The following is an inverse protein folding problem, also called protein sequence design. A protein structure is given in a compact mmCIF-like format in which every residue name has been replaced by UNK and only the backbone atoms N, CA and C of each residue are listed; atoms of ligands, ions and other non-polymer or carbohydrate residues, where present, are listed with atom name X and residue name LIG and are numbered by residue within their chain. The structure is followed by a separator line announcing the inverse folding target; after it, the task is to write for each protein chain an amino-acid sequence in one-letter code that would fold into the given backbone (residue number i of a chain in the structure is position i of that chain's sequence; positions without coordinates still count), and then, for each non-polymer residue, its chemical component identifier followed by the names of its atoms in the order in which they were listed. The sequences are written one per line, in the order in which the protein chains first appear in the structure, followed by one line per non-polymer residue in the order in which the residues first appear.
data_IF_950038447028
#
_entry.id   IF_950038447028
#
_cell.length_a   1.000
_cell.length_b   1.000
_cell.length_c   1.000
_cell.angle_alpha   90.00
_cell.angle_beta   90.00
_cell.angle_gamma   90.00
#
_symmetry.space_group_name_H-M   'P 1'
#
loop_
_entity.id
_entity.type
_entity.pdbx_description
1 polymer ?
#
# COMPACT_ATOMS: atom_id res chain seq x y z
N UNK A 1 -7.59 -25.93 -7.08
CA UNK A 1 -5.89 -26.11 -7.85
C UNK A 1 -5.26 -26.63 -6.40
N UNK A 2 -4.83 -27.99 -6.81
CA UNK A 2 -3.76 -28.53 -5.69
C UNK A 2 -2.23 -28.32 -6.00
N UNK A 3 -1.54 -27.16 -5.16
CA UNK A 3 -0.40 -27.02 -5.64
C UNK A 3 0.96 -27.87 -5.65
N UNK A 4 1.40 -28.67 -6.83
CA UNK A 4 2.55 -29.32 -6.53
C UNK A 4 3.22 -29.43 -6.23
N UNK A 5 3.65 -27.90 -5.46
CA UNK A 5 5.12 -27.40 -4.75
C UNK A 5 4.36 -26.87 -3.01
N UNK A 6 4.64 -27.58 -2.26
CA UNK A 6 4.59 -27.19 -0.96
C UNK A 6 5.30 -25.72 -0.76
N UNK A 7 5.76 -25.14 -1.35
CA UNK A 7 6.46 -23.68 -1.32
C UNK A 7 5.10 -22.60 -1.74
N UNK A 8 4.20 -23.06 -2.33
CA UNK A 8 3.19 -21.94 -3.21
C UNK A 8 2.23 -21.91 -1.78
N UNK A 9 1.49 -23.31 -0.99
CA UNK A 9 0.26 -23.29 0.28
C UNK A 9 0.34 -22.30 0.68
N UNK A 10 1.54 -21.61 1.31
CA UNK A 10 1.66 -20.37 2.41
C UNK A 10 1.29 -18.89 1.36
N UNK A 11 2.21 -19.18 0.30
CA UNK A 11 2.12 -17.45 -0.83
C UNK A 11 0.80 -17.48 -1.31
N UNK A 12 -0.40 -18.69 -1.79
CA UNK A 12 -1.23 -18.00 -2.55
C UNK A 12 -2.32 -18.46 -1.58
N UNK A 13 -4.15 -17.95 -1.41
CA UNK A 13 -4.99 -18.56 -0.94
C UNK A 13 -5.91 -17.56 -2.17
N UNK A 14 -6.83 -18.70 -2.19
CA UNK A 14 -7.87 -18.50 -3.48
C UNK A 14 -9.24 -18.92 -3.04
N UNK A 15 -9.97 -17.32 -2.91
CA UNK A 15 -11.39 -17.84 -3.19
C UNK A 15 -11.99 -17.73 -3.91
N UNK A 16 -12.07 -18.89 -4.81
CA UNK A 16 -12.98 -19.29 -6.21
C UNK A 16 -14.49 -19.43 -5.80
N UNK A 17 -15.14 -18.44 -6.85
CA UNK A 17 -16.79 -18.32 -6.32
C UNK A 17 -17.64 -19.21 -7.53
N UNK A 18 -17.17 -18.68 -8.65
CA UNK A 18 -17.25 -19.12 -9.73
C UNK A 18 -17.85 -17.55 -10.76
N UNK A 19 -17.07 -16.32 -10.21
CA UNK A 19 -17.77 -15.11 -10.84
C UNK A 19 -16.72 -14.77 -11.51
N UNK A 20 -17.41 -13.99 -12.85
CA UNK A 20 -16.65 -13.89 -13.89
C UNK A 20 -15.47 -12.51 -13.18
N UNK A 21 -15.64 -11.64 -12.29
CA UNK A 21 -14.56 -11.21 -12.12
C UNK A 21 -13.75 -11.11 -10.89
N UNK A 22 -12.42 -11.12 -10.91
CA UNK A 22 -11.21 -11.72 -10.22
C UNK A 22 -10.53 -10.56 -10.08
N UNK A 23 -10.04 -10.31 -8.68
CA UNK A 23 -9.05 -9.30 -7.88
C UNK A 23 -7.71 -10.45 -7.31
N UNK A 24 -6.72 -10.32 -7.71
CA UNK A 24 -5.82 -10.18 -7.22
C UNK A 24 -4.75 -9.29 -6.21
N UNK A 25 -4.53 -9.64 -5.17
CA UNK A 25 -4.00 -9.08 -4.21
C UNK A 25 -3.15 -9.53 -3.21
N UNK A 26 -1.88 -8.05 -3.74
CA UNK A 26 -0.79 -8.71 -3.17
C UNK A 26 -0.31 -8.05 -1.74
N UNK A 27 0.31 -8.62 -1.08
CA UNK A 27 0.47 -8.13 0.16
C UNK A 27 1.43 -6.89 0.72
N UNK A 28 1.90 -6.26 1.67
CA UNK A 28 2.30 -5.02 1.80
C UNK A 28 3.69 -5.95 2.54
N UNK A 29 4.84 -4.84 2.88
CA UNK A 29 5.49 -5.58 3.53
C UNK A 29 5.54 -5.27 5.12
N UNK A 30 5.74 -6.17 5.08
CA UNK A 30 5.58 -6.70 7.29
C UNK A 30 7.18 -6.91 7.54
N UNK A 31 7.60 -5.69 8.11
CA UNK A 31 8.88 -5.76 8.81
C UNK A 31 9.25 -6.59 10.15
N UNK A 32 8.04 -6.32 10.69
CA UNK A 32 8.32 -7.33 12.30
C UNK A 32 7.83 -8.57 11.81
N UNK A 33 7.50 -9.23 10.62
CA UNK A 33 6.77 -10.46 10.59
C UNK A 33 5.93 -11.30 11.18
N UNK A 34 5.20 -10.19 11.76
CA UNK A 34 4.24 -10.62 12.63
C UNK A 34 2.50 -11.34 12.61
N UNK A 35 2.59 -10.56 11.27
CA UNK A 35 1.18 -11.23 10.01
C UNK A 35 1.52 -12.07 9.14
N UNK A 36 2.58 -13.03 9.29
CA UNK A 36 3.01 -13.97 8.37
C UNK A 36 2.32 -14.54 8.02
N UNK A 37 1.07 -15.02 8.75
CA UNK A 37 -0.66 -15.89 8.34
C UNK A 37 -1.42 -14.76 8.21
N UNK A 38 -1.63 -13.66 7.88
CA UNK A 38 -2.59 -12.67 7.34
C UNK A 38 -2.18 -12.45 5.64
N UNK A 39 -3.41 -12.54 5.25
CA UNK A 39 -3.40 -11.92 4.25
C UNK A 39 -3.61 -10.43 3.35
N UNK A 40 -3.13 -9.49 3.21
CA UNK A 40 -3.67 -7.95 2.48
C UNK A 40 -5.21 -8.63 1.86
N UNK A 41 -5.88 -7.18 2.29
CA UNK A 41 -7.30 -7.38 1.94
C UNK A 41 -8.50 -8.16 1.97
N UNK A 42 -7.94 -9.32 3.27
CA UNK A 42 -8.53 -10.07 3.52
C UNK A 42 -10.38 -10.48 3.65
N UNK A 43 -11.03 -8.86 3.92
CA UNK A 43 -11.72 -8.36 3.64
C UNK A 43 -12.69 -8.71 2.56
N UNK A 44 -12.20 -8.90 1.15
CA UNK A 44 -12.47 -9.13 0.09
C UNK A 44 -13.31 -10.80 0.08
N UNK A 45 -12.71 -11.27 0.63
CA UNK A 45 -13.31 -12.47 0.99
C UNK A 45 -14.66 -12.94 1.27
N UNK A 46 -15.65 -11.43 2.18
CA UNK A 46 -16.70 -11.07 2.32
C UNK A 46 -17.35 -11.01 1.04
N UNK A 47 -17.18 -10.44 -0.07
CA UNK A 47 -17.47 -10.10 -1.23
C UNK A 47 -18.24 -11.14 -1.82
N UNK A 48 -19.13 -11.49 -2.87
CA UNK A 48 -20.04 -12.58 -3.36
C UNK A 48 -19.54 -12.93 -5.01
N UNK A 49 -19.71 -11.51 -5.22
CA UNK A 49 -19.68 -11.16 -6.67
C UNK A 49 -18.29 -11.25 -7.22
N UNK A 50 -17.22 -11.40 -6.21
CA UNK A 50 -15.92 -11.70 -7.31
C UNK A 50 -15.01 -12.92 -6.36
N UNK A 51 -14.50 -13.29 -7.20
CA UNK A 51 -13.44 -14.29 -6.98
C UNK A 51 -12.15 -13.35 -6.45
N UNK A 52 -11.04 -13.64 -5.43
CA UNK A 52 -10.17 -13.37 -4.92
C UNK A 52 -8.99 -14.50 -5.19
N UNK A 53 -7.76 -14.05 -5.38
CA UNK A 53 -6.48 -14.83 -5.29
C UNK A 53 -5.71 -13.60 -4.23
N UNK A 54 -5.41 -14.06 -3.14
CA UNK A 54 -4.29 -13.79 -2.40
C UNK A 54 -2.80 -14.03 -2.62
N UNK A 55 -2.25 -13.00 -3.14
CA UNK A 55 -0.53 -12.61 -3.43
C UNK A 55 0.00 -12.78 -2.23
N UNK A 56 1.10 -13.56 -1.48
CA UNK A 56 1.77 -12.70 -0.13
C UNK A 56 3.15 -12.76 -0.38
N UNK A 57 4.02 -12.04 -0.16
CA UNK A 57 5.27 -12.12 -0.12
C UNK A 57 5.66 -13.31 1.25
N UNK A 58 6.13 -14.44 1.11
CA UNK A 58 6.30 -15.21 2.25
C UNK A 58 7.79 -14.72 2.45
N UNK A 59 8.47 -13.98 1.65
CA UNK A 59 10.24 -14.23 2.02
C UNK A 59 10.55 -12.67 1.79
N UNK A 60 9.90 -11.87 2.18
CA UNK A 60 9.92 -10.37 2.06
C UNK A 60 10.71 -10.05 1.24
N UNK A 61 11.03 -10.34 -0.16
CA UNK A 61 11.84 -10.58 -1.05
C UNK A 61 11.14 -9.70 -2.34
N UNK A 62 9.70 -8.76 -2.67
CA UNK A 62 9.35 -8.12 -3.35
C UNK A 62 8.90 -9.01 -3.91
N UNK A 63 7.91 -10.50 -3.80
CA UNK A 63 7.49 -11.72 -4.77
C UNK A 63 9.23 -11.94 -5.19
N UNK A 64 9.95 -12.08 -5.24
CA UNK A 64 11.42 -12.78 -5.97
C UNK A 64 11.33 -13.68 -4.80
N UNK A 65 11.69 -14.99 -4.92
CA UNK A 65 12.03 -15.90 -3.98
C UNK A 65 13.34 -16.53 -4.14
N UNK A 66 13.75 -16.02 -3.00
CA UNK A 66 15.61 -16.75 -2.86
C UNK A 66 15.50 -17.74 -2.46
N UNK A 67 14.73 -18.55 -1.30
CA UNK A 67 14.81 -19.87 -0.98
C UNK A 67 14.19 -21.20 -1.20
N UNK A 68 14.92 -22.21 -1.56
CA UNK A 68 14.40 -23.31 -2.25
C UNK A 68 14.65 -23.56 -3.84
N UNK A 69 15.06 -22.31 -4.48
CA UNK A 69 15.76 -22.55 -5.17
C UNK A 69 17.59 -22.17 -5.75
N UNK A 70 18.13 -23.21 -6.31
CA UNK A 70 19.56 -22.91 -6.70
C UNK A 70 19.40 -21.67 -7.80
N UNK A 71 17.98 -21.79 -8.80
CA UNK A 71 17.68 -20.30 -9.47
C UNK A 71 16.57 -20.02 -9.16
N UNK A 72 16.36 -18.79 -7.96
CA UNK A 72 15.52 -17.83 -8.12
C UNK A 72 14.21 -16.95 -8.79
N UNK A 73 15.34 -17.32 -10.34
CA UNK A 73 14.65 -16.90 -11.47
C UNK A 73 13.47 -17.86 -11.86
N UNK A 74 13.48 -19.17 -11.53
CA UNK A 74 12.74 -20.25 -11.67
C UNK A 74 11.17 -20.05 -11.09
N UNK A 75 11.20 -19.75 -9.70
CA UNK A 75 10.21 -19.21 -8.63
C UNK A 75 9.53 -17.76 -9.23
N UNK A 76 10.29 -16.70 -9.27
CA UNK A 76 9.47 -16.18 -9.94
C UNK A 76 8.94 -16.25 -11.14
N UNK A 77 9.50 -17.19 -12.54
CA UNK A 77 8.34 -18.09 -13.57
C UNK A 77 7.65 -18.92 -13.18
N UNK A 78 7.64 -19.65 -12.41
CA UNK A 78 6.37 -20.33 -11.81
C UNK A 78 5.20 -18.97 -11.69
N UNK A 79 5.66 -18.41 -10.20
CA UNK A 79 4.28 -17.26 -9.73
C UNK A 79 3.96 -17.11 -10.92
N UNK A 80 4.52 -16.22 -12.15
CA UNK A 80 4.27 -15.30 -13.43
C UNK A 80 3.35 -16.54 -13.53
N UNK A 81 3.39 -17.83 -14.24
CA UNK A 81 2.79 -18.51 -15.15
C UNK A 81 1.44 -18.75 -14.19
N UNK A 82 1.79 -19.14 -12.84
CA UNK A 82 0.54 -19.46 -11.85
C UNK A 82 -1.12 -18.33 -12.27
N UNK A 83 -0.53 -16.94 -11.52
CA UNK A 83 -1.17 -15.88 -11.85
C UNK A 83 -1.97 -15.41 -13.02
N UNK A 84 -0.76 -15.82 -14.65
CA UNK A 84 -1.29 -16.01 -15.59
C UNK A 84 -2.45 -16.87 -16.10
N UNK A 85 -2.32 -18.05 -15.75
CA UNK A 85 -3.09 -18.99 -15.76
C UNK A 85 -4.82 -18.86 -15.17
N UNK A 86 -4.68 -18.17 -13.77
CA UNK A 86 -5.55 -17.73 -13.48
C UNK A 86 -6.64 -16.97 -13.55
N UNK A 87 -5.88 -15.91 -14.07
CA UNK A 87 -6.22 -14.63 -14.70
C UNK A 87 -6.77 -14.70 -16.03
N UNK A 88 -6.25 -15.90 -17.14
CA UNK A 88 -7.29 -16.25 -18.20
C UNK A 88 -8.64 -16.95 -17.96
N UNK A 89 -8.65 -17.69 -17.11
CA UNK A 89 -10.24 -17.86 -16.36
C UNK A 89 -11.59 -16.49 -16.41
N UNK A 90 -11.00 -15.15 -16.72
CA UNK A 90 -11.47 -14.33 -16.13
C UNK A 90 -12.18 -13.14 -17.02
N UNK A 91 -13.35 -12.23 -17.11
CA UNK A 91 -13.46 -11.52 -18.17
C UNK A 91 -12.88 -10.20 -17.73
N UNK A 92 -12.82 -9.68 -16.10
CA UNK A 92 -12.13 -9.21 -15.39
C UNK A 92 -11.39 -8.99 -14.61
N UNK A 93 -9.94 -8.55 -14.57
CA UNK A 93 -8.98 -8.84 -13.69
C UNK A 93 -8.37 -7.56 -13.26
N UNK A 94 -8.73 -6.99 -11.88
CA UNK A 94 -7.99 -6.19 -11.13
C UNK A 94 -6.89 -6.74 -10.04
N UNK A 95 -5.89 -6.11 -10.63
CA UNK A 95 -4.45 -6.21 -9.35
C UNK A 95 -4.29 -5.41 -8.50
N UNK A 96 -4.55 -5.52 -7.19
CA UNK A 96 -4.67 -4.41 -6.16
C UNK A 96 -3.42 -4.78 -5.64
N UNK A 97 -3.01 -3.77 -4.74
CA UNK A 97 -1.96 -3.85 -3.76
C UNK A 97 -0.98 -2.55 -2.96
N UNK A 98 -0.97 -2.50 -1.68
CA UNK A 98 -0.30 -1.18 -0.92
C UNK A 98 1.23 -1.65 -1.50
N UNK A 99 2.09 -0.35 -1.02
CA UNK A 99 3.36 -0.30 -0.94
C UNK A 99 4.05 -1.61 -2.06
N UNK A 100 5.21 -2.48 -1.25
CA UNK A 100 5.45 -3.49 -1.79
C UNK A 100 4.51 -4.60 -2.80
N UNK A 101 3.31 -4.28 -2.39
CA UNK A 101 1.89 -5.06 -2.95
C UNK A 101 1.35 -4.18 -4.21
N UNK A 102 1.87 -3.10 -3.86
CA UNK A 102 1.12 -2.02 -5.02
C UNK A 102 2.66 -2.43 -6.12
N UNK A 103 3.22 -2.64 -5.82
CA UNK A 103 4.99 -2.83 -6.94
C UNK A 103 4.28 -4.05 -7.10
N UNK A 104 3.53 -5.15 -6.77
CA UNK A 104 3.44 -6.04 -7.13
C UNK A 104 2.21 -6.12 -8.07
N UNK A 105 1.10 -5.47 -8.12
CA UNK A 105 0.08 -5.24 -8.65
C UNK A 105 0.74 -4.29 -10.04
N UNK A 106 1.06 -3.86 -10.28
CA UNK A 106 2.10 -3.23 -11.21
C UNK A 106 2.74 -4.02 -12.14
N UNK A 107 3.73 -4.82 -11.53
CA UNK A 107 4.93 -6.02 -12.16
C UNK A 107 3.91 -6.98 -12.76
N UNK A 108 3.01 -7.55 -11.94
CA UNK A 108 2.27 -8.52 -12.47
C UNK A 108 1.36 -8.39 -13.28
N UNK A 109 0.62 -6.90 -12.90
CA UNK A 109 -0.59 -6.57 -13.51
C UNK A 109 -0.62 -6.36 -15.05
N UNK A 110 0.75 -5.71 -15.21
CA UNK A 110 1.01 -5.11 -16.63
C UNK A 110 1.51 -6.70 -17.67
N UNK A 111 1.62 -8.17 -16.97
CA UNK A 111 1.91 -9.48 -17.99
C UNK A 111 0.51 -10.03 -17.97
N UNK A 112 -0.68 -9.29 -17.86
CA UNK A 112 -1.74 -9.99 -18.33
C UNK A 112 -2.76 -9.08 -18.96
N UNK A 113 -3.11 -9.72 -20.66
CA UNK A 113 -3.39 -8.62 -21.28
C UNK A 113 -5.28 -8.29 -20.77
N UNK A 114 -5.61 -6.94 -20.90
CA UNK A 114 -6.83 -6.22 -20.62
C UNK A 114 -6.95 -5.82 -18.88
N UNK A 115 -5.99 -6.73 -18.39
CA UNK A 115 -5.97 -6.12 -16.75
C UNK A 115 -6.07 -5.01 -16.27
N UNK A 116 -7.01 -4.83 -15.42
CA UNK A 116 -6.93 -3.42 -14.15
C UNK A 116 -5.95 -3.40 -13.42
N UNK A 117 -4.91 -1.92 -12.95
CA UNK A 117 -3.99 -2.29 -12.28
C UNK A 117 -4.47 -0.82 -11.57
N UNK A 118 -4.48 -1.22 -9.77
CA UNK A 118 -4.57 -0.42 -8.93
C UNK A 118 -3.85 -0.57 -7.74
N UNK A 119 -2.94 0.20 -8.01
CA UNK A 119 -1.49 0.68 -6.78
C UNK A 119 -1.06 1.59 -6.04
N UNK A 120 -1.29 1.33 -4.38
CA UNK A 120 -1.66 2.68 -3.00
C UNK A 120 -0.10 2.91 -2.64
N UNK A 121 0.53 3.58 -2.93
CA UNK A 121 1.87 4.09 -2.38
C UNK A 121 2.82 2.88 -2.62
N UNK A 122 2.41 3.10 -3.47
CA UNK A 122 3.63 2.10 -4.33
C UNK A 122 5.02 2.39 -4.66
N UNK A 123 6.48 1.62 -4.90
CA UNK A 123 7.66 2.26 -5.03
C UNK A 123 7.10 1.47 -6.58
N UNK A 124 8.00 3.05 -7.69
CA UNK A 124 8.22 2.33 -9.05
C UNK A 124 9.29 1.35 -8.84
N UNK A 125 10.50 1.86 -8.14
CA UNK A 125 11.67 1.04 -8.01
C UNK A 125 12.07 0.06 -7.17
N UNK A 126 12.97 -1.08 -6.97
CA UNK A 126 13.14 -1.64 -6.14
C UNK A 126 14.82 -1.02 -6.08
N UNK A 127 15.11 -0.31 -4.92
CA UNK A 127 16.47 0.09 -4.83
C UNK A 127 17.71 -0.80 -4.29
N UNK A 128 18.36 -1.02 -5.22
CA UNK A 128 19.72 -2.40 -4.70
C UNK A 128 20.36 -1.58 -3.45
N UNK A 129 20.52 -0.42 -3.23
CA UNK A 129 21.36 0.28 -2.10
C UNK A 129 20.39 -0.07 -0.91
N UNK A 130 19.03 0.05 -1.27
CA UNK A 130 17.54 -0.30 0.11
C UNK A 130 17.98 -1.99 0.36
N UNK A 131 18.32 -2.56 -0.45
CA UNK A 131 18.42 -3.78 -0.08
C UNK A 131 19.65 -4.76 0.37
N UNK A 132 20.52 -3.53 -0.59
CA UNK A 132 22.08 -3.68 0.24
C UNK A 132 22.40 -3.62 2.02
N UNK A 133 21.63 -2.43 2.17
CA UNK A 133 21.64 -1.93 3.46
C UNK A 133 20.77 -2.72 4.18
N UNK A 134 19.51 -3.05 4.16
CA UNK A 134 18.90 -3.64 5.13
C UNK A 134 18.37 -5.07 4.90
N UNK A 135 19.10 -5.67 3.83
CA UNK A 135 18.39 -7.22 3.52
C UNK A 135 19.46 -7.64 2.96
N UNK A 136 20.63 -7.62 3.22
CA UNK A 136 21.77 -8.11 1.73
C UNK A 136 22.12 -9.65 1.90
N UNK A 137 21.26 -10.70 2.67
CA UNK A 137 21.09 -11.72 2.15
C UNK A 137 19.85 -11.96 1.12
N UNK A 138 19.45 -11.21 0.76
CA UNK A 138 18.28 -11.06 -0.91
C UNK A 138 19.15 -10.73 -1.73
N UNK A 139 20.38 -9.83 -1.71
CA UNK A 139 21.24 -9.20 -2.76
C UNK A 139 21.44 -10.15 -4.00
N UNK A 140 22.05 -11.31 -3.85
CA UNK A 140 22.28 -12.76 -4.73
C UNK A 140 21.06 -13.37 -5.39
N UNK A 141 19.83 -12.95 -4.95
CA UNK A 141 18.55 -13.33 -6.06
C UNK A 141 17.93 -12.16 -6.29
N UNK A 142 18.04 -10.99 -6.28
CA UNK A 142 17.05 -9.86 -6.57
C UNK A 142 18.58 -8.92 -7.51
N UNK A 143 19.74 -9.14 -7.33
CA UNK A 143 20.73 -8.64 -8.69
C UNK A 143 20.40 -9.24 -10.09
N UNK A 144 20.08 -10.59 -9.92
CA UNK A 144 20.10 -10.44 -11.92
C UNK A 144 18.35 -9.88 -12.47
N UNK A 145 17.40 -9.73 -11.18
CA UNK A 145 16.99 -8.72 -11.18
C UNK A 145 16.81 -7.26 -11.72
N UNK A 146 17.68 -6.68 -10.36
CA UNK A 146 18.36 -5.28 -10.45
C UNK A 146 18.57 -5.16 -12.05
N UNK A 147 19.37 -6.06 -12.68
CA UNK A 147 20.20 -6.00 -13.59
C UNK A 147 18.87 -5.99 -15.20
N UNK A 148 17.77 -7.19 -15.01
CA UNK A 148 16.50 -6.99 -15.77
C UNK A 148 15.96 -5.61 -15.57
N UNK A 149 16.01 -5.00 -14.51
CA UNK A 149 15.01 -4.30 -13.96
C UNK A 149 14.99 -2.55 -14.50
N UNK A 150 17.05 -2.47 -14.54
CA UNK A 150 17.67 -1.74 -14.88
C UNK A 150 17.62 -1.52 -16.24
N UNK A 151 17.56 -2.80 -16.87
CA UNK A 151 17.85 -2.78 -18.44
C UNK A 151 16.51 -2.32 -18.90
N UNK A 152 15.32 -2.72 -18.36
CA UNK A 152 13.94 -2.75 -18.73
C UNK A 152 13.20 -0.93 -18.21
N UNK A 153 13.93 -0.84 -17.06
CA UNK A 153 13.59 0.37 -16.90
C UNK A 153 14.20 1.73 -18.11
N UNK A 154 15.37 1.30 -18.24
CA UNK A 154 15.65 2.09 -19.75
C UNK A 154 15.39 1.92 -21.06
N UNK A 155 14.43 0.68 -21.13
CA UNK A 155 13.93 0.52 -22.43
C UNK A 155 12.71 0.46 -22.30
N UNK A 156 11.75 0.33 -21.86
CA UNK A 156 10.29 -0.52 -21.78
C UNK A 156 9.43 1.31 -21.62
N UNK A 157 9.84 2.10 -21.09
CA UNK A 157 9.09 3.14 -21.09
C UNK A 157 8.90 3.82 -22.43
N UNK A 158 10.05 4.21 -22.98
CA UNK A 158 10.11 4.89 -24.03
C UNK A 158 9.35 4.23 -25.76
N UNK A 159 9.91 3.03 -25.86
CA UNK A 159 9.97 2.68 -27.10
C UNK A 159 9.30 1.52 -27.56
N UNK A 160 8.24 0.58 -26.79
CA UNK A 160 7.83 -1.24 -27.70
C UNK A 160 6.37 -1.06 -27.61
N UNK A 161 5.42 -1.44 -28.58
CA UNK A 161 4.52 -1.56 -28.82
C UNK A 161 3.59 -2.71 -28.06
N UNK A 162 3.50 -1.92 -27.19
CA UNK A 162 2.84 -3.38 -25.74
C UNK A 162 1.55 -3.09 -26.03
N UNK A 163 0.72 -3.98 -25.46
CA UNK A 163 -0.82 -4.10 -25.00
C UNK A 163 -1.38 -4.26 -23.95
N UNK A 164 -0.96 -2.26 -23.17
CA UNK A 164 -0.35 -2.22 -22.10
C UNK A 164 -1.90 -2.33 -21.54
N UNK A 165 -2.00 -2.79 -19.82
CA UNK A 165 -3.11 -3.22 -19.00
C UNK A 165 -4.63 -2.21 -19.52
N UNK A 166 -5.45 -2.86 -19.89
CA UNK A 166 -6.63 -1.36 -19.89
C UNK A 166 -6.62 -0.42 -19.71
N UNK A 167 -5.95 -0.37 -17.82
CA UNK A 167 -5.57 0.75 -16.87
C UNK A 167 -4.85 0.06 -16.19
N UNK A 168 -4.70 1.42 -15.79
CA UNK A 168 -3.62 1.57 -14.85
C UNK A 168 -3.48 2.76 -13.45
N UNK A 169 -4.29 2.77 -12.39
CA UNK A 169 -4.49 3.56 -11.27
C UNK A 169 -3.15 3.56 -10.26
N UNK A 170 -2.91 5.01 -10.24
CA UNK A 170 -1.79 4.91 -9.38
C UNK A 170 -1.95 5.93 -8.12
N UNK A 171 -1.74 6.08 -7.22
CA UNK A 171 -2.09 6.71 -5.75
C UNK A 171 -0.89 6.64 -4.88
N UNK A 172 0.11 7.65 -5.54
CA UNK A 172 1.61 7.67 -5.41
C UNK A 172 1.57 9.11 -4.34
N UNK A 173 2.66 8.51 -3.12
CA UNK A 173 3.16 9.22 -2.28
C UNK A 173 4.55 10.14 -2.55
N UNK A 174 4.31 11.58 -2.87
CA UNK A 174 5.44 12.32 -3.46
C UNK A 174 6.09 12.49 -2.83
N UNK A 175 7.64 11.45 -3.11
CA UNK A 175 8.64 11.42 -2.50
C UNK A 175 9.09 12.31 -3.19
N UNK A 176 9.66 13.49 -3.03
CA UNK A 176 10.86 14.54 -3.89
C UNK A 176 12.00 13.85 -4.60
N UNK A 177 12.31 12.67 -4.03
CA UNK A 177 13.61 11.84 -4.71
C UNK A 177 12.98 10.89 -6.24
N UNK A 178 12.30 10.70 -6.19
CA UNK A 178 11.43 9.46 -7.62
C UNK A 178 10.61 10.86 -8.60
N UNK A 179 11.97 11.18 -9.79
CA UNK A 179 11.67 12.07 -10.08
C UNK A 179 11.01 11.20 -11.70
N UNK A 180 9.56 11.43 -11.50
CA UNK A 180 8.66 10.38 -12.64
C UNK A 180 9.13 10.78 -14.02
N UNK A 181 9.25 9.96 -14.85
CA UNK A 181 9.50 10.14 -16.16
C UNK A 181 8.51 10.78 -17.08
N UNK A 182 8.74 11.63 -17.67
CA UNK A 182 7.25 12.31 -18.62
C UNK A 182 6.76 11.29 -19.44
N UNK A 183 7.27 10.48 -19.84
CA UNK A 183 7.02 9.66 -20.93
C UNK A 183 5.68 8.29 -20.17
N UNK A 184 5.10 8.91 -19.23
CA UNK A 184 4.29 7.87 -18.90
C UNK A 184 3.16 8.84 -18.55
N UNK A 185 2.74 9.54 -19.08
CA UNK A 185 1.78 10.68 -19.27
C UNK A 185 0.64 10.59 -20.67
N UNK A 186 1.38 9.81 -21.52
CA UNK A 186 0.70 9.16 -22.60
C UNK A 186 -0.20 7.98 -22.80
N UNK A 187 -1.17 7.34 -21.63
CA UNK A 187 -1.80 6.33 -21.74
C UNK A 187 -2.65 6.56 -20.73
N UNK A 188 -4.02 5.65 -20.18
CA UNK A 188 -5.22 6.02 -19.68
C UNK A 188 -4.40 5.52 -17.87
N UNK A 189 -3.80 6.57 -18.05
CA UNK A 189 -3.27 6.71 -16.12
C UNK A 189 -4.28 7.79 -15.13
N UNK A 190 -4.73 7.43 -14.96
CA UNK A 190 -5.14 8.28 -13.24
C UNK A 190 -3.91 8.21 -12.70
N UNK A 191 -3.27 9.54 -12.35
CA UNK A 191 -2.68 10.01 -11.19
C UNK A 191 -3.59 10.71 -10.31
N UNK A 192 -3.39 10.30 -8.94
CA UNK A 192 -3.80 11.07 -7.40
C UNK A 192 -2.52 11.54 -6.88
N UNK A 193 -1.96 12.69 -6.44
CA UNK A 193 -0.98 13.09 -5.83
C UNK A 193 -1.03 13.05 -4.07
N UNK A 194 -0.48 13.11 -3.22
CA UNK A 194 -0.45 12.78 -2.15
C UNK A 194 0.43 13.15 -1.50
N UNK A 195 0.60 14.25 -0.20
CA UNK A 195 1.24 14.80 0.15
C UNK A 195 1.15 13.86 1.78
N UNK A 196 2.31 12.51 2.41
CA UNK A 196 2.44 11.81 3.38
C UNK A 196 3.09 10.35 2.97
N UNK A 197 2.68 9.58 3.46
CA UNK A 197 2.83 8.00 3.32
C UNK A 197 1.48 7.66 2.88
N UNK A 198 0.87 7.42 1.87
CA UNK A 198 -0.13 6.44 1.53
C UNK A 198 -0.67 5.56 1.91
N UNK A 199 0.29 5.03 2.74
CA UNK A 199 -0.12 3.75 3.25
C UNK A 199 -0.88 3.61 4.82
N UNK A 200 -1.31 4.99 4.97
CA UNK A 200 -2.56 5.44 5.92
C UNK A 200 -3.48 5.15 4.81
N UNK A 201 -3.55 5.73 3.07
CA UNK A 201 -5.31 5.92 2.74
C UNK A 201 -5.59 4.61 2.61
N UNK A 202 -4.78 3.35 2.19
CA UNK A 202 -5.45 2.01 2.11
C UNK A 202 -6.29 1.76 3.63
N UNK A 203 -5.54 1.82 4.40
CA UNK A 203 -6.53 1.91 5.89
C UNK A 203 -7.48 2.96 6.26
N UNK A 204 -7.57 4.08 5.53
CA UNK A 204 -8.57 5.18 6.06
C UNK A 204 -9.40 4.41 4.83
N UNK A 205 -9.60 4.02 3.76
CA UNK A 205 -10.72 3.14 2.68
C UNK A 205 -11.38 2.03 3.75
N UNK A 206 -10.37 1.02 3.76
CA UNK A 206 -10.74 0.15 4.70
C UNK A 206 -11.45 -0.05 5.63
N UNK A 207 -11.44 1.33 6.90
CA UNK A 207 -11.72 1.40 7.88
C UNK A 207 -12.69 2.51 8.08
N UNK A 208 -13.07 3.24 7.07
CA UNK A 208 -13.70 5.00 7.09
C UNK A 208 -14.59 4.70 5.79
N UNK A 209 -13.81 4.41 4.47
CA UNK A 209 -14.45 4.84 3.14
C UNK A 209 -15.18 3.31 2.73
N UNK A 210 -15.83 3.75 1.46
CA UNK A 210 -16.62 2.86 0.74
C UNK A 210 -15.53 1.91 -0.04
N UNK A 211 -14.52 1.41 0.58
CA UNK A 211 -13.97 0.33 0.22
C UNK A 211 -13.87 -0.62 -1.10
N UNK A 212 -15.43 -1.20 -0.97
CA UNK A 212 -16.09 -1.70 -2.01
C UNK A 212 -16.37 -1.23 -3.22
N UNK A 213 -17.00 0.33 -2.50
CA UNK A 213 -17.23 0.83 -4.12
C UNK A 213 -16.27 1.50 -5.14
N UNK A 214 -15.20 1.68 -4.13
CA UNK A 214 -13.85 1.87 -4.75
C UNK A 214 -13.31 0.74 -5.34
N UNK A 215 -13.60 -0.57 -5.38
CA UNK A 215 -13.25 -1.88 -6.29
C UNK A 215 -14.21 -1.67 -7.09
N UNK A 216 -15.26 -1.82 -7.00
CA UNK A 216 -16.40 -1.61 -7.71
C UNK A 216 -15.97 -0.42 -9.33
N UNK A 217 -16.07 0.71 -8.81
CA UNK A 217 -14.88 2.07 -9.41
C UNK A 217 -14.27 1.28 -10.56
N UNK A 218 -13.73 0.51 -10.26
CA UNK A 218 -12.19 -0.42 -11.15
C UNK A 218 -12.87 -0.69 -12.15
N UNK A 219 -13.89 -1.46 -11.88
CA UNK A 219 -14.09 -2.69 -13.19
C UNK A 219 -15.02 -2.19 -14.13
N UNK A 220 -16.24 -1.01 -13.33
CA UNK A 220 -17.03 -0.47 -14.02
C UNK A 220 -16.84 0.69 -14.93
N UNK A 221 -14.93 1.01 -14.48
CA UNK A 221 -14.44 1.99 -14.55
C UNK A 221 -14.89 3.74 -14.96
N UNK A 222 -15.65 3.59 -13.82
CA UNK A 222 -16.19 5.11 -13.81
C UNK A 222 -15.60 5.21 -12.35
N UNK A 223 -13.95 5.38 -12.33
CA UNK A 223 -13.13 5.29 -11.09
C UNK A 223 -13.55 6.95 -9.86
N UNK A 224 -13.93 6.16 -9.03
CA UNK A 224 -14.80 7.26 -8.00
C UNK A 224 -13.74 8.34 -7.63
N UNK A 225 -14.07 9.14 -7.76
CA UNK A 225 -12.65 10.77 -7.39
C UNK A 225 -12.73 10.51 -6.01
N UNK A 226 -11.69 9.98 -5.29
CA UNK A 226 -11.74 10.04 -4.08
C UNK A 226 -10.36 11.51 -3.76
N UNK A 227 -10.70 12.28 -4.32
CA UNK A 227 -9.69 13.25 -4.00
C UNK A 227 -10.07 14.39 -3.21
N UNK A 228 -11.26 14.55 -2.95
CA UNK A 228 -12.20 15.47 -2.09
C UNK A 228 -12.30 15.40 -0.80
N UNK A 229 -12.40 13.57 -0.79
CA UNK A 229 -12.65 12.85 0.54
C UNK A 229 -11.30 12.83 1.08
N UNK A 230 -10.51 12.63 0.29
CA UNK A 230 -9.07 12.76 0.87
C UNK A 230 -8.41 14.17 1.81
N UNK A 231 -8.53 14.80 0.64
CA UNK A 231 -8.48 16.16 1.04
C UNK A 231 -9.31 16.62 2.24
N UNK A 232 -10.49 16.06 2.49
CA UNK A 232 -10.98 16.44 3.51
C UNK A 232 -10.73 15.45 4.53
N UNK A 233 -10.17 14.54 4.78
CA UNK A 233 -9.97 13.78 5.55
C UNK A 233 -8.32 14.50 6.37
N UNK A 234 -7.36 14.72 5.16
CA UNK A 234 -6.49 15.67 5.58
C UNK A 234 -6.59 17.43 6.24
N UNK A 235 -7.49 17.58 5.57
CA UNK A 235 -7.94 19.11 6.55
C UNK A 235 -8.25 18.37 8.04
N UNK A 236 -9.51 17.83 8.64
CA UNK A 236 -9.58 17.04 9.33
C UNK A 236 -8.94 16.98 10.41
N UNK A 237 -7.39 15.09 9.95
CA UNK A 237 -6.74 15.03 10.25
C UNK A 237 -5.15 15.11 10.21
N UNK A 238 -5.02 16.37 9.12
CA UNK A 238 -3.67 16.44 9.11
C UNK A 238 -2.61 17.20 10.18
N UNK A 239 -1.88 16.92 10.35
CA UNK A 239 -0.88 17.33 10.89
C UNK A 239 0.36 17.31 10.77
N UNK A 240 1.04 18.34 11.40
CA UNK A 240 2.32 18.95 11.29
C UNK A 240 2.79 18.44 12.68
N UNK A 241 4.09 17.89 12.50
CA UNK A 241 5.09 17.40 13.44
C UNK A 241 6.05 18.73 13.49
N UNK A 242 6.10 19.42 14.79
CA UNK A 242 7.23 20.19 14.57
C UNK A 242 7.91 19.86 16.11
N UNK A 243 8.89 20.04 15.93
CA UNK A 243 10.62 19.64 17.36
C UNK A 243 10.77 21.25 17.57
N UNK A 244 10.12 21.22 18.98
CA UNK A 244 10.91 22.13 19.89
C UNK A 244 11.75 21.94 21.23
N UNK A 245 12.86 22.37 21.44
CA UNK A 245 13.25 21.29 22.78
C UNK A 245 13.49 19.55 22.75
N UNK A 246 13.01 19.84 23.68
CA UNK A 246 12.53 17.95 23.99
C UNK A 246 11.16 17.48 23.69
N UNK A 247 10.16 19.00 23.29
CA UNK A 247 8.41 18.71 23.21
C UNK A 247 8.71 18.29 21.50
N UNK A 248 7.72 17.22 21.52
CA UNK A 248 6.99 16.97 20.20
C UNK A 248 5.50 17.70 20.09
N UNK A 249 5.74 18.56 19.20
CA UNK A 249 4.49 19.48 18.86
C UNK A 249 3.58 18.81 17.60
N UNK A 250 2.64 18.46 18.03
CA UNK A 250 1.44 18.18 16.57
C UNK A 250 0.14 19.04 16.90
N UNK A 251 0.77 19.62 15.45
CA UNK A 251 -0.65 20.69 15.11
C UNK A 251 -1.74 20.41 13.81
N UNK A 252 -2.60 19.88 14.95
CA UNK A 252 -3.37 19.17 14.13
C UNK A 252 -4.44 20.13 13.45
N UNK A 253 -5.12 19.73 12.07
CA UNK A 253 -6.06 20.80 11.14
C UNK A 253 -7.12 21.12 12.34
N UNK A 254 -7.90 19.93 12.68
CA UNK A 254 -8.67 20.44 13.63
C UNK A 254 -8.35 19.06 14.68
N UNK A 255 -7.95 20.09 16.20
CA UNK A 255 -7.52 19.20 17.19
C UNK A 255 -9.19 18.86 18.17
N UNK A 256 -10.40 19.50 17.78
CA UNK A 256 -11.54 18.81 18.33
C UNK A 256 -12.08 17.33 17.54
N UNK A 257 -11.89 16.96 16.05
CA UNK A 257 -12.26 16.00 15.30
C UNK A 257 -11.00 15.08 16.22
N UNK A 258 -10.08 15.27 16.12
CA UNK A 258 -9.30 14.22 16.68
C UNK A 258 -9.49 13.80 18.41
N UNK A 259 -9.94 14.54 19.24
CA UNK A 259 -10.40 14.50 20.36
C UNK A 259 -11.82 13.36 20.95
N UNK A 260 -12.28 13.41 19.10
CA UNK A 260 -13.55 11.70 19.51
C UNK A 260 -12.82 10.57 18.58
N UNK A 261 -12.06 10.54 18.84
CA UNK A 261 -11.40 9.36 18.08
C UNK A 261 -10.07 8.80 19.36
N UNK A 262 -10.54 7.54 19.04
CA UNK A 262 -9.23 6.77 20.07
C UNK A 262 -8.14 6.93 19.31
N UNK A 263 -7.19 7.86 19.32
CA UNK A 263 -6.18 8.12 18.74
C UNK A 263 -4.79 7.46 19.51
N UNK A 264 -3.61 6.84 18.85
CA UNK A 264 -2.62 6.73 19.37
C UNK A 264 -1.52 7.37 18.24
N UNK A 265 -0.62 7.76 19.62
CA UNK A 265 0.83 8.42 18.93
C UNK A 265 1.91 7.54 18.97
N UNK A 266 2.09 6.96 18.12
CA UNK A 266 3.64 6.20 18.06
C UNK A 266 4.36 6.61 17.86
N UNK A 267 6.15 7.40 18.49
CA UNK A 267 7.13 7.62 18.30
C UNK A 267 7.95 6.50 18.09
N UNK A 268 8.96 6.99 16.99
CA UNK A 268 10.29 5.99 16.80
C UNK A 268 11.44 6.63 16.55
N UNK A 269 11.72 6.09 17.83
CA UNK A 269 13.64 7.00 17.81
C UNK A 269 14.92 5.98 17.81
N UNK A 270 15.40 6.52 16.81
CA UNK A 270 16.64 6.25 15.85
C UNK A 270 17.98 6.62 15.79
N UNK A 271 18.94 5.93 16.30
CA UNK A 271 20.37 6.57 16.14
C UNK A 271 21.54 5.84 14.92
N UNK A 272 21.70 6.61 13.80
CA UNK A 272 22.90 6.11 12.93
C UNK A 272 21.67 4.74 12.36
N UNK A 273 20.34 4.88 11.98
CA UNK A 273 19.70 3.89 11.33
C UNK A 273 19.77 2.30 12.44
N UNK A 274 19.73 2.94 13.72
CA UNK A 274 19.33 1.70 14.35
C UNK A 274 17.82 2.12 15.43
N UNK A 275 17.14 1.56 15.51
CA UNK A 275 15.80 1.84 15.88
C UNK A 275 15.82 1.66 17.26
N UNK A 276 16.41 2.41 18.45
CA UNK A 276 16.75 2.07 20.32
C UNK A 276 15.08 2.68 20.92
N UNK A 277 13.99 3.15 20.40
CA UNK A 277 13.04 3.39 21.29
C UNK A 277 11.91 3.25 20.10
N UNK A 278 10.57 2.68 20.83
CA UNK A 278 9.11 2.69 20.26
C UNK A 278 8.31 2.92 21.42
N UNK A 279 7.83 4.18 21.52
CA UNK A 279 6.52 4.28 22.71
C UNK A 279 5.33 4.32 21.84
N UNK A 280 3.62 4.03 22.48
CA UNK A 280 2.56 4.71 22.18
C UNK A 280 1.87 5.33 23.04
N UNK A 281 1.21 6.53 22.58
CA UNK A 281 0.54 7.76 23.40
C UNK A 281 -0.53 7.68 22.93
N UNK A 282 -1.44 7.34 23.83
CA UNK A 282 -2.97 7.45 23.77
C UNK A 282 -3.45 9.06 23.57
N UNK A 283 -3.53 9.28 22.48
CA UNK A 283 -4.01 11.24 22.51
C UNK A 283 -4.97 10.93 23.20
N UNK A 284 -5.24 12.12 24.45
CA UNK A 284 -5.88 12.56 25.00
C UNK A 284 -6.27 14.13 24.98
N UNK A 285 -7.37 14.41 26.11
CA UNK A 285 -7.51 16.19 26.45
C UNK A 285 -6.25 17.05 26.53
N UNK A 286 -5.41 16.50 27.67
CA UNK A 286 -4.73 16.71 28.67
C UNK A 286 -3.57 17.01 27.60
N UNK A 287 -3.23 16.18 26.30
CA UNK A 287 -2.35 16.77 25.90
C UNK A 287 -2.25 17.06 24.71
N UNK A 288 -3.69 18.19 24.41
CA UNK A 288 -4.03 19.24 23.56
C UNK A 288 -3.77 20.50 23.91
N UNK A 289 -3.23 21.56 24.40
CA UNK A 289 -2.84 22.84 24.48
C UNK A 289 -2.90 23.20 23.28
N UNK A 290 -3.71 24.89 23.32
CA UNK A 290 -4.14 25.53 21.99
C UNK A 290 -4.36 25.21 21.11
N UNK A 291 -4.82 24.14 20.37
CA UNK A 291 -4.85 23.67 19.03
C UNK A 291 -3.68 22.84 19.18
N UNK A 292 -2.44 22.09 19.75
CA UNK A 292 -1.39 21.33 19.49
C UNK A 292 -1.15 20.23 21.01
N UNK A 293 -1.01 19.19 20.31
CA UNK A 293 -0.71 18.31 20.97
C UNK A 293 0.79 17.92 21.42
N UNK A 294 1.25 18.21 22.55
CA UNK A 294 2.34 17.82 23.11
C UNK A 294 2.55 16.78 24.17
N UNK A 295 4.09 16.61 23.75
CA UNK A 295 4.24 15.09 23.95
C UNK A 295 5.75 15.05 24.31
N UNK A 296 6.05 15.38 25.92
CA UNK A 296 7.59 15.39 26.60
C UNK A 296 7.77 13.59 26.19
N UNK A 297 9.10 13.66 25.70
CA UNK A 297 9.84 12.32 25.48
C UNK A 297 10.71 12.52 26.42
N UNK A 298 11.18 11.14 27.15
CA UNK A 298 12.49 11.38 28.20
C UNK A 298 13.52 10.61 27.13
N UNK A 299 14.46 11.64 26.63
CA UNK A 299 15.64 11.91 25.77
C UNK A 299 16.88 12.09 26.28
N UNK A 300 18.12 11.96 26.28
CA UNK A 300 19.20 11.82 26.87
C UNK A 300 19.98 12.82 25.60
N UNK A 301 20.65 13.50 25.73
CA UNK A 301 21.12 14.84 25.54
C UNK A 301 22.03 14.51 23.77
N UNK A 302 22.20 13.01 22.97
CA UNK A 302 22.66 13.15 21.92
C UNK A 302 21.78 13.43 20.86
N UNK A 303 22.98 13.11 19.84
CA UNK A 303 21.98 13.81 18.32
C UNK A 303 21.25 12.25 17.94
N UNK A 304 19.81 11.95 17.97
CA UNK A 304 18.89 11.16 17.47
C UNK A 304 18.04 11.46 16.21
N UNK A 305 17.81 10.62 15.42
CA UNK A 305 16.48 10.70 14.20
C UNK A 305 15.43 10.37 15.08
N UNK A 306 13.76 10.81 14.90
CA UNK A 306 12.79 11.04 15.80
C UNK A 306 11.88 10.87 14.49
N UNK A 307 10.83 9.76 14.29
CA UNK A 307 9.90 9.66 13.51
C UNK A 307 8.75 9.91 14.24
N UNK A 308 7.60 9.85 14.12
CA UNK A 308 5.98 9.88 14.79
C UNK A 308 5.30 9.46 13.63
N UNK A 309 4.32 8.53 14.31
CA UNK A 309 3.03 7.96 13.44
C UNK A 309 1.64 8.13 14.13
N UNK A 310 0.89 8.93 13.43
CA UNK A 310 -0.04 8.72 14.06
C UNK A 310 -1.24 7.32 13.89
N UNK A 311 -1.75 6.35 14.60
CA UNK A 311 -2.27 5.32 14.71
C UNK A 311 -3.73 5.99 15.26
N UNK A 312 -4.98 5.46 13.98
CA UNK A 312 -6.23 6.10 14.52
C UNK A 312 -6.40 4.31 14.91
N UNK A 313 -7.43 4.12 16.44
CA UNK A 313 -7.69 3.08 16.77
C UNK A 313 -9.13 2.81 16.58
N UNK A 314 -10.11 3.79 16.85
CA UNK A 314 -11.55 3.76 16.53
C UNK A 314 -12.11 5.30 16.41
N UNK A 315 -13.18 5.40 14.88
CA UNK A 315 -13.18 6.90 14.95
C UNK A 315 -14.74 6.27 14.28
N UNK A 316 -15.45 7.19 14.60
CA UNK A 316 -17.02 7.56 13.76
C UNK A 316 -17.12 8.81 12.45
N UNK A 317 -17.46 8.19 12.05
CA UNK A 317 -17.26 9.40 10.73
C UNK A 317 -18.57 10.70 11.06
N UNK A 318 -19.84 9.80 11.31
CA UNK A 318 -20.90 11.03 11.43
C UNK A 318 -20.70 11.50 12.88
N UNK A 319 -19.49 11.58 13.83
CA UNK A 319 -19.98 12.14 15.39
C UNK A 319 -18.48 13.01 14.83
N UNK A 320 -18.11 12.99 13.61
CA UNK A 320 -16.87 13.96 13.46
C UNK A 320 -17.61 14.62 12.05
N UNK A 321 -18.60 14.89 11.88
CA UNK A 321 -19.23 15.34 10.63
C UNK A 321 -18.77 15.36 9.42
N UNK A 322 -18.85 14.42 9.02
CA UNK A 322 -17.91 13.21 7.86
C UNK A 322 -19.53 12.43 7.93
N UNK A 323 -20.24 12.94 6.79
CA UNK A 323 -21.70 12.14 6.27
C UNK A 323 -21.57 10.85 6.21
N UNK A 324 -22.43 9.46 6.64
CA UNK A 324 -21.94 8.17 6.63
C UNK A 324 -21.78 7.70 5.08
N UNK A 325 -21.26 7.48 4.74
CA UNK A 325 -20.79 7.05 3.16
C UNK A 325 -22.26 6.38 2.86
N UNK A 326 -22.70 5.69 3.35
CA UNK A 326 -24.22 4.48 2.72
C UNK A 326 -25.32 6.04 2.27
N UNK A 327 -25.07 6.73 2.34
CA UNK A 327 -26.46 7.97 1.89
C UNK A 327 -26.10 8.21 0.57
N UNK A 328 -24.76 8.09 -0.29
CA UNK A 328 -24.45 8.49 -2.21
C UNK A 328 -24.79 7.26 -2.67
N UNK A 329 -25.95 6.36 -2.58
CA UNK A 329 -26.26 5.34 -3.41
C UNK A 329 -27.50 5.51 -3.17
N UNK A 330 -28.13 6.39 -3.62
CA UNK A 330 -30.13 6.54 -3.84
C UNK A 330 -29.94 6.18 -5.55
N UNK A 331 -29.92 4.85 -5.64
CA UNK A 331 -30.62 4.02 -6.98
C UNK A 331 -31.71 4.68 -7.53
N UNK A 332 -32.01 5.45 -7.00
CA UNK A 332 -33.77 5.53 -7.71
C UNK A 332 -33.46 6.66 -8.66
N UNK A 333 -32.48 6.17 -9.91
CA UNK A 333 -33.61 6.91 -11.49
C UNK A 333 -33.45 5.43 -12.43
#
# INVERSE_FOLDING_TARGET
MAYKNDLWKDCFFYNKRGNSKLVIAFSHYDPNRKNRDIFSFYSLTQRKDLDVLFVRDCAGSWFFYPQGFENGLRAHYEMIKIIQEIAADYEQVLFLGNSMGGWGALYFGRLVPGAIVAGFASSLSIQEDFTQKYRPELLPCLKPLYETIKDHNRLTLENENWDLPKRIIFYEEINYGDKFNTAFQSGNFLKQNFLGTGHNLLYAFYKFGPFNELIDSFFDGDILDISSEIDEMRRKFGYTINMQGKEFIFNFSDPSSMLKMDVDIGFFISQKGTLLHTSYHKLTKSHIKNGKAVFDLPFPEEPYTIAAQIGVNKISLSEIGIPDFHKFVDTTQ
#
